data_IF_262272613781
#
_entry.id   IF_262272613781
#
_cell.length_a   1.000
_cell.length_b   1.000
_cell.length_c   1.000
_cell.angle_alpha   90.00
_cell.angle_beta   90.00
_cell.angle_gamma   90.00
#
_symmetry.space_group_name_H-M   'P 1'
#
loop_
_entity.id
_entity.type
_entity.pdbx_description
1 polymer ?
#
# COMPACT_ATOMS: atom_id res chain seq x y z
N UNK A 1 -11.28 -3.79 5.79
CA UNK A 1 -10.61 -4.85 5.94
C UNK A 1 -9.90 -5.53 5.11
N UNK A 2 -8.71 -5.79 4.83
CA UNK A 2 -7.51 -6.13 3.71
C UNK A 2 -7.84 -7.81 3.89
N UNK A 3 -9.01 -8.29 3.44
CA UNK A 3 -9.35 -9.97 3.41
C UNK A 3 -8.78 -10.74 1.99
N UNK A 4 -8.26 -11.74 2.03
CA UNK A 4 -7.74 -12.64 0.98
C UNK A 4 -8.51 -13.77 0.97
N UNK A 5 -9.54 -14.24 0.30
CA UNK A 5 -10.08 -15.40 -0.14
C UNK A 5 -9.02 -16.83 -0.62
N UNK A 6 -9.08 -17.95 0.11
CA UNK A 6 -8.06 -19.03 0.07
C UNK A 6 -9.14 -20.10 -0.23
N UNK A 7 -9.12 -20.94 -1.03
CA UNK A 7 -10.01 -21.86 -2.29
C UNK A 7 -8.80 -23.09 -1.13
N UNK A 8 -9.62 -24.07 -0.66
CA UNK A 8 -9.54 -25.37 0.09
C UNK A 8 -8.20 -25.80 -1.26
N UNK A 9 -7.80 -25.87 -2.76
CA UNK A 9 -6.72 -26.23 -3.44
C UNK A 9 -5.62 -25.49 -3.38
N UNK A 10 -5.52 -24.39 -2.67
CA UNK A 10 -4.36 -23.52 -2.78
C UNK A 10 -3.54 -23.38 -2.19
N UNK A 11 -1.92 -23.49 -2.56
CA UNK A 11 -0.67 -23.59 -1.23
C UNK A 11 -1.02 -22.08 -0.58
N UNK A 12 -0.91 -22.53 0.94
CA UNK A 12 -0.56 -21.33 1.62
C UNK A 12 0.40 -20.04 1.09
N UNK A 13 1.43 -20.59 0.57
CA UNK A 13 2.76 -19.55 0.08
C UNK A 13 1.84 -18.44 -1.12
N UNK A 14 0.79 -18.90 -1.39
CA UNK A 14 0.01 -18.12 -3.20
C UNK A 14 -0.74 -17.16 -1.88
N UNK A 15 -1.58 -17.99 -1.41
CA UNK A 15 -2.26 -16.45 -0.61
C UNK A 15 -1.77 -15.73 0.13
N UNK A 16 -0.53 -15.63 0.97
CA UNK A 16 0.68 -15.09 1.55
C UNK A 16 1.37 -14.03 0.47
N UNK A 17 1.21 -14.44 -1.23
CA UNK A 17 1.85 -13.55 -1.38
C UNK A 17 0.91 -12.25 -2.21
N UNK A 18 -0.17 -13.11 -2.69
CA UNK A 18 -1.22 -12.26 -2.05
C UNK A 18 -1.88 -11.01 -1.78
N UNK A 19 -1.47 -11.75 -0.56
CA UNK A 19 -2.10 -10.96 0.97
C UNK A 19 -0.88 -9.66 0.32
N UNK A 20 0.16 -9.72 0.73
CA UNK A 20 1.60 -8.88 0.83
C UNK A 20 1.42 -7.80 -0.53
N UNK A 21 0.90 -8.34 -1.78
CA UNK A 21 0.73 -7.35 -3.10
C UNK A 21 -0.96 -6.37 -3.23
N UNK A 22 -1.79 -6.82 -1.90
CA UNK A 22 -2.74 -6.27 -1.77
C UNK A 22 -2.29 -5.34 -0.70
N UNK A 23 -1.38 -5.80 0.42
CA UNK A 23 -1.16 -4.60 1.02
C UNK A 23 -0.06 -3.61 1.01
N UNK A 24 0.28 -3.95 -0.42
CA UNK A 24 2.00 -2.67 -0.94
C UNK A 24 0.66 -2.43 -1.59
N UNK A 25 -0.42 -2.48 -2.87
CA UNK A 25 -1.25 -1.43 -3.66
C UNK A 25 -2.04 -1.01 -3.14
N UNK A 26 -2.33 -1.13 -1.44
CA UNK A 26 -3.34 -0.13 -0.56
C UNK A 26 -2.37 0.77 0.11
N UNK A 27 -1.25 0.79 -0.12
CA UNK A 27 -0.02 1.60 0.71
C UNK A 27 -0.30 1.98 2.27
N UNK A 28 -1.15 0.73 3.09
CA UNK A 28 -0.78 1.10 4.24
C UNK A 28 0.14 1.31 4.87
N UNK A 29 1.41 0.73 4.60
CA UNK A 29 2.36 1.03 5.30
C UNK A 29 2.90 2.40 5.05
N UNK A 30 3.13 2.94 3.89
CA UNK A 30 3.20 4.42 3.59
C UNK A 30 2.38 5.39 4.78
N UNK A 31 1.25 5.08 4.56
CA UNK A 31 0.48 5.60 5.44
C UNK A 31 0.51 5.57 6.67
N UNK A 32 1.09 4.40 7.55
CA UNK A 32 1.08 4.30 8.90
C UNK A 32 2.62 5.04 9.28
N UNK A 33 3.51 5.20 7.81
CA UNK A 33 4.87 6.09 8.33
C UNK A 33 4.45 7.07 8.27
N UNK A 34 3.43 8.12 7.36
CA UNK A 34 3.16 9.43 7.09
C UNK A 34 2.12 10.05 8.36
N UNK A 35 1.77 8.88 9.50
CA UNK A 35 1.22 9.16 10.27
C UNK A 35 1.85 9.48 11.79
N UNK A 36 2.86 8.35 11.56
CA UNK A 36 3.63 8.62 13.23
C UNK A 36 4.23 9.71 13.50
N UNK A 37 4.43 10.69 12.40
CA UNK A 37 4.64 11.92 13.10
C UNK A 37 4.05 13.16 12.26
N UNK A 38 4.19 14.50 13.36
CA UNK A 38 3.26 15.04 12.75
C UNK A 38 4.33 15.96 11.74
N UNK A 39 3.65 15.94 10.49
CA UNK A 39 4.46 16.88 9.09
C UNK A 39 3.62 18.33 8.81
N UNK A 40 4.04 19.65 8.62
CA UNK A 40 3.76 20.72 8.61
C UNK A 40 2.97 20.66 7.29
N UNK A 41 1.58 21.38 7.24
CA UNK A 41 0.66 20.89 6.00
C UNK A 41 1.56 21.45 4.91
N UNK A 42 3.14 22.74 5.20
CA UNK A 42 3.82 23.44 3.63
C UNK A 42 4.39 21.99 3.61
N UNK A 43 5.31 21.15 4.21
CA UNK A 43 5.93 19.77 3.63
C UNK A 43 4.53 19.19 3.12
N UNK A 44 4.04 18.65 3.98
CA UNK A 44 2.59 17.97 3.07
C UNK A 44 2.47 18.36 1.46
N UNK A 45 2.15 19.29 1.56
CA UNK A 45 1.72 20.09 0.22
C UNK A 45 3.09 20.11 -0.55
N UNK A 46 4.56 20.36 -0.05
CA UNK A 46 5.74 20.39 -0.66
C UNK A 46 6.36 18.73 -1.52
N UNK A 47 5.84 17.88 -0.69
CA UNK A 47 6.10 16.08 -0.69
C UNK A 47 5.13 15.74 -1.94
N UNK A 48 3.76 16.46 -2.19
CA UNK A 48 2.78 16.16 -3.11
C UNK A 48 3.06 16.34 -4.64
N UNK A 49 3.51 17.35 -4.10
CA UNK A 49 4.09 18.22 -5.50
C UNK A 49 5.45 17.57 -6.23
N UNK A 50 6.31 16.75 -5.10
CA UNK A 50 7.55 16.17 -5.80
C UNK A 50 7.46 15.01 -5.87
N UNK A 51 6.61 14.47 -4.80
CA UNK A 51 6.44 12.79 -5.27
C UNK A 51 5.60 12.20 -6.84
N UNK A 52 6.67 11.88 -7.63
CA UNK A 52 6.25 11.66 -8.79
C UNK A 52 5.07 10.51 -9.19
N UNK A 53 3.97 10.97 -9.88
CA UNK A 53 2.35 9.95 -9.99
C UNK A 53 3.37 8.95 -10.67
N UNK A 54 3.33 7.84 -9.70
CA UNK A 54 3.30 6.40 -10.53
C UNK A 54 2.57 6.07 -11.34
N UNK A 55 2.86 5.75 -12.47
CA UNK A 55 2.09 5.07 -13.39
C UNK A 55 1.62 3.96 -12.80
N UNK A 56 0.05 3.92 -12.84
CA UNK A 56 -0.79 2.84 -12.52
C UNK A 56 -0.05 1.37 -13.53
N UNK A 57 0.32 0.39 -12.74
CA UNK A 57 0.20 -0.52 -12.96
C UNK A 57 -1.07 -1.06 -13.62
N UNK A 58 -1.15 -1.06 -15.13
CA UNK A 58 -2.26 -1.50 -16.20
C UNK A 58 -2.25 -3.05 -15.93
N UNK A 59 -2.63 -4.44 -15.03
CA UNK A 59 -3.10 -5.10 -15.53
C UNK A 59 -4.44 -5.26 -15.61
#
# INVERSE_FOLDING_TARGET
MLKVEINEHEPLEKALKRLKKKMEREGILKILKARKTFEKPSEKRRRKIRSPKSKKIRF
#
